data_IF_392541557245
#
_entry.id   IF_392541557245
#
_cell.length_a   1.000
_cell.length_b   1.000
_cell.length_c   1.000
_cell.angle_alpha   90.00
_cell.angle_beta   90.00
_cell.angle_gamma   90.00
#
_symmetry.space_group_name_H-M   'P 1'
#
loop_
_entity.id
_entity.type
_entity.pdbx_description
1 polymer ?
#
# COMPACT_ATOMS: atom_id res chain seq x y z
N UNK A 1 6.04 -6.20 -6.88
CA UNK A 1 4.72 -7.22 -6.33
C UNK A 1 3.67 -6.81 -4.78
N UNK A 2 2.25 -6.71 -4.82
CA UNK A 2 1.87 -5.60 -3.59
C UNK A 2 0.73 -6.42 -3.46
N UNK A 3 0.43 -6.54 -2.32
CA UNK A 3 -0.67 -7.16 -1.15
C UNK A 3 -1.65 -6.55 -0.68
N UNK A 4 -2.59 -6.67 0.00
CA UNK A 4 -3.13 -5.53 1.35
C UNK A 4 -4.22 -6.89 2.02
N UNK A 5 -5.02 -6.67 3.17
CA UNK A 5 -6.39 -7.08 3.64
C UNK A 5 -6.21 -8.56 4.15
N UNK A 6 -5.02 -8.77 4.48
CA UNK A 6 -5.06 -10.38 5.21
C UNK A 6 -6.43 -10.19 6.45
N UNK A 7 -6.59 -9.33 7.10
CA UNK A 7 -7.64 -9.85 7.99
C UNK A 7 -6.85 -10.65 8.74
N UNK A 8 -6.12 -10.46 9.55
CA UNK A 8 -5.60 -11.31 10.96
C UNK A 8 -4.98 -13.03 9.95
N UNK A 9 -4.96 -13.64 11.39
CA UNK A 9 -4.22 -14.92 11.60
C UNK A 9 -4.51 -16.08 10.25
N UNK A 10 -6.47 -15.84 9.91
CA UNK A 10 -6.57 -16.72 9.34
C UNK A 10 -6.26 -16.83 7.86
N UNK A 11 -6.87 -15.34 7.72
CA UNK A 11 -6.01 -14.60 5.89
C UNK A 11 -4.90 -14.85 5.89
N UNK A 12 -4.20 -14.67 6.79
CA UNK A 12 -2.40 -14.72 6.64
C UNK A 12 -2.16 -16.21 6.25
N UNK A 13 -2.43 -16.52 7.06
CA UNK A 13 -2.17 -18.35 6.92
C UNK A 13 -2.19 -18.54 5.70
N UNK A 14 -3.64 -18.56 5.34
CA UNK A 14 -4.12 -19.10 3.67
C UNK A 14 -3.27 -18.08 2.40
N UNK A 15 -3.49 -16.77 2.52
CA UNK A 15 -2.50 -15.92 1.54
C UNK A 15 -0.75 -16.12 1.63
N UNK A 16 -0.09 -16.15 2.88
CA UNK A 16 1.36 -16.52 2.36
C UNK A 16 1.66 -17.65 2.32
N UNK A 17 1.18 -18.75 2.04
CA UNK A 17 1.45 -19.34 1.04
C UNK A 17 1.76 -18.91 -0.84
N UNK A 18 0.65 -18.12 -0.45
CA UNK A 18 0.56 -17.86 -2.45
C UNK A 18 1.57 -16.65 -2.70
N UNK A 19 1.86 -15.80 -1.21
CA UNK A 19 2.73 -15.11 -1.84
C UNK A 19 4.11 -15.60 -1.34
N UNK A 20 4.49 -16.49 -1.03
CA UNK A 20 6.06 -17.73 -1.22
C UNK A 20 5.67 -17.90 -2.36
N UNK A 21 4.62 -18.72 -3.56
CA UNK A 21 4.67 -19.07 -4.22
C UNK A 21 4.63 -18.15 -5.35
N UNK A 22 4.33 -16.88 -5.69
CA UNK A 22 3.91 -15.91 -6.66
C UNK A 22 5.47 -15.27 -6.90
N UNK A 23 6.38 -14.89 -5.07
CA UNK A 23 7.68 -14.69 -5.21
C UNK A 23 8.32 -15.23 -6.37
N UNK A 24 8.30 -16.34 -6.02
CA UNK A 24 9.02 -17.92 -7.02
C UNK A 24 9.12 -17.46 -8.34
N UNK A 25 7.96 -17.38 -8.60
CA UNK A 25 7.06 -17.56 -10.04
C UNK A 25 7.41 -16.20 -10.98
N UNK A 26 7.60 -15.54 -10.19
CA UNK A 26 7.70 -13.91 -10.81
C UNK A 26 8.62 -13.52 -10.17
N UNK A 27 9.50 -13.95 -9.54
CA UNK A 27 10.70 -12.76 -9.26
C UNK A 27 10.65 -11.67 -8.66
N UNK A 28 9.60 -10.39 -8.55
CA UNK A 28 9.75 -9.55 -8.02
C UNK A 28 11.04 -8.92 -7.43
N UNK A 29 10.87 -7.73 -7.62
CA UNK A 29 12.04 -6.89 -6.90
C UNK A 29 11.75 -6.68 -5.52
N UNK A 30 10.62 -6.05 -5.51
CA UNK A 30 10.04 -5.27 -4.28
C UNK A 30 8.88 -5.88 -3.84
N UNK A 31 8.65 -5.97 -2.57
CA UNK A 31 7.54 -6.42 -1.80
C UNK A 31 6.82 -5.11 -1.35
N UNK A 32 5.60 -4.98 -1.20
CA UNK A 32 4.24 -4.14 -0.91
C UNK A 32 3.04 -4.77 0.03
N UNK A 33 2.62 -3.94 1.21
CA UNK A 33 1.77 -4.34 1.82
C UNK A 33 0.97 -3.21 2.58
N UNK A 34 -0.17 -3.06 1.79
CA UNK A 34 -0.89 -2.01 1.76
C UNK A 34 -1.92 -2.06 2.87
N UNK A 35 -1.87 -2.43 4.31
CA UNK A 35 -2.72 -2.55 5.37
C UNK A 35 -3.67 -3.81 5.50
N UNK A 36 -4.16 -3.44 6.75
CA UNK A 36 -5.60 -4.47 7.12
C UNK A 36 -4.64 -6.01 7.58
N UNK A 37 -3.51 -5.74 8.01
CA UNK A 37 -2.85 -7.09 8.71
C UNK A 37 -3.90 -7.17 9.86
N UNK A 38 -5.26 -6.74 10.82
CA UNK A 38 -5.76 -6.86 11.71
C UNK A 38 -5.43 -6.16 13.63
N UNK A 39 -4.41 -7.00 13.66
CA UNK A 39 -4.00 -7.31 15.52
C UNK A 39 -2.71 -7.60 15.90
N UNK A 40 -2.22 -7.35 17.00
CA UNK A 40 -0.77 -7.46 17.46
C UNK A 40 -0.13 -8.92 16.94
N UNK A 41 -1.55 -9.55 17.06
CA UNK A 41 -0.84 -11.14 16.91
C UNK A 41 -0.75 -11.70 15.37
N UNK A 42 -1.39 -11.13 14.33
CA UNK A 42 -1.32 -11.11 13.36
C UNK A 42 -0.28 -10.34 12.25
N UNK A 43 0.16 -9.61 13.28
CA UNK A 43 1.49 -8.48 12.76
C UNK A 43 2.12 -9.78 13.17
N UNK A 44 2.82 -10.02 14.74
CA UNK A 44 3.86 -10.64 15.02
C UNK A 44 3.92 -11.85 14.39
N UNK A 45 2.84 -12.56 13.63
CA UNK A 45 3.12 -14.02 12.72
C UNK A 45 3.72 -12.82 11.20
N UNK A 46 3.09 -11.96 10.59
CA UNK A 46 3.19 -11.49 9.62
C UNK A 46 4.95 -11.27 9.82
N UNK A 47 5.52 -10.61 10.60
CA UNK A 47 6.82 -10.01 10.81
C UNK A 47 7.53 -11.40 10.85
N UNK A 48 7.42 -12.41 11.51
CA UNK A 48 7.86 -13.58 11.79
C UNK A 48 8.27 -14.60 10.11
N UNK A 49 7.02 -14.30 9.48
CA UNK A 49 7.21 -14.97 8.48
C UNK A 49 8.00 -14.23 7.16
N UNK A 50 7.73 -12.58 7.08
CA UNK A 50 8.40 -11.66 6.16
C UNK A 50 9.84 -11.96 6.58
N UNK A 51 10.11 -11.54 7.84
CA UNK A 51 11.59 -12.18 8.17
C UNK A 51 12.44 -13.84 7.42
N UNK A 52 11.32 -14.60 7.41
CA UNK A 52 12.04 -15.89 6.89
C UNK A 52 12.12 -15.86 5.50
N UNK A 53 11.59 -14.96 4.90
CA UNK A 53 11.51 -14.77 3.21
C UNK A 53 13.50 -14.48 3.14
N UNK A 54 13.78 -13.61 3.91
CA UNK A 54 15.01 -12.87 3.51
C UNK A 54 15.15 -11.80 2.61
N UNK A 55 13.98 -11.59 2.31
CA UNK A 55 13.45 -10.59 1.14
C UNK A 55 13.93 -8.95 1.19
N UNK A 56 14.69 -8.97 0.29
CA UNK A 56 15.90 -7.53 0.71
C UNK A 56 14.51 -6.04 0.54
N UNK A 57 13.48 -6.01 -0.19
CA UNK A 57 12.97 -4.54 -0.28
C UNK A 57 11.29 -4.92 -0.11
N UNK A 58 11.03 -5.04 0.91
CA UNK A 58 9.42 -4.93 1.92
C UNK A 58 9.27 -3.66 1.99
N UNK A 59 8.63 -3.04 1.92
CA UNK A 59 7.65 -1.93 2.04
C UNK A 59 5.86 -2.10 2.70
N UNK A 60 5.64 -1.34 3.43
CA UNK A 60 3.86 -1.57 3.71
C UNK A 60 3.53 -0.23 4.59
N UNK A 61 2.52 -0.19 4.57
CA UNK A 61 1.51 0.73 5.42
C UNK A 61 0.76 -0.23 6.09
N UNK A 62 -0.16 0.67 7.57
CA UNK A 62 -1.41 -0.08 8.34
C UNK A 62 -2.28 0.79 7.87
N UNK A 63 -3.46 0.11 7.82
CA UNK A 63 -4.73 0.29 7.66
C UNK A 63 -5.32 0.09 9.00
N UNK A 64 -6.68 0.60 8.55
CA UNK A 64 -7.67 0.51 9.20
C UNK A 64 -8.67 -0.08 9.95
N UNK A 65 -8.19 -1.33 9.95
CA UNK A 65 -8.18 -2.51 10.79
C UNK A 65 -7.67 -3.21 11.25
N UNK A 66 -5.98 -2.36 11.29
CA UNK A 66 -4.69 -2.70 12.64
C UNK A 66 -5.24 -1.53 13.38
N UNK A 67 -5.16 -2.59 14.70
CA UNK A 67 -4.92 -2.17 15.86
C UNK A 67 -3.72 -1.74 16.50
N UNK A 68 -2.83 -1.49 15.94
CA UNK A 68 -1.42 -0.70 16.11
C UNK A 68 -1.46 0.29 15.28
N UNK A 69 -0.93 1.51 15.92
CA UNK A 69 -0.98 3.10 15.21
C UNK A 69 0.08 2.71 13.91
N UNK A 70 -0.55 3.89 12.96
CA UNK A 70 -0.20 4.06 12.12
C UNK A 70 1.24 3.84 11.46
N UNK A 71 2.38 4.56 12.58
CA UNK A 71 3.56 5.32 12.49
C UNK A 71 4.65 3.77 13.30
N UNK A 72 3.71 2.80 13.73
CA UNK A 72 4.40 1.97 13.91
C UNK A 72 5.45 0.89 13.39
N UNK A 73 6.69 0.42 13.88
CA UNK A 73 7.92 -0.13 13.21
C UNK A 73 7.57 -1.40 13.62
N UNK A 74 7.87 -2.15 12.30
CA UNK A 74 7.82 -3.24 12.64
C UNK A 74 9.94 -3.68 12.25
N UNK A 75 10.33 -5.47 12.72
CA UNK A 75 11.70 -5.34 12.72
C UNK A 75 11.67 -5.73 11.42
N UNK A 76 11.32 -5.75 10.63
CA UNK A 76 11.43 -6.00 8.96
C UNK A 76 10.16 -5.49 8.41
N UNK A 77 10.89 -4.81 6.95
CA UNK A 77 10.60 -4.07 6.22
C UNK A 77 10.52 -2.34 6.43
N UNK A 78 10.46 -1.74 6.04
CA UNK A 78 10.01 -0.30 5.77
C UNK A 78 8.82 0.31 5.97
N UNK A 79 8.34 0.52 7.24
CA UNK A 79 6.87 1.34 7.12
C UNK A 79 7.18 2.58 6.40
N UNK A 80 6.06 2.75 5.47
CA UNK A 80 5.92 4.45 4.48
C UNK A 80 5.41 5.36 5.10
N UNK A 81 4.83 4.94 5.89
CA UNK A 81 3.68 5.72 6.67
C UNK A 81 4.00 7.22 7.03
N UNK A 82 4.33 8.39 6.14
CA UNK A 82 4.44 9.38 6.36
C UNK A 82 6.06 9.49 5.97
N UNK A 83 6.75 8.92 5.35
CA UNK A 83 8.35 8.56 4.86
C UNK A 83 7.86 9.06 2.96
N UNK A 84 9.22 8.93 2.71
CA UNK A 84 9.30 9.24 0.93
C UNK A 84 11.01 8.54 1.10
N UNK A 85 11.44 7.24 0.39
CA UNK A 85 12.11 6.68 0.28
C UNK A 85 12.99 6.40 -1.13
N UNK A 86 14.04 6.91 -1.53
CA UNK A 86 14.58 6.54 -2.50
C UNK A 86 14.93 5.21 -3.06
N UNK A 87 14.23 4.92 -3.89
CA UNK A 87 14.38 3.16 -4.10
C UNK A 87 15.33 2.78 -5.04
N UNK A 88 15.88 3.78 -5.94
CA UNK A 88 16.64 3.71 -6.88
C UNK A 88 17.22 5.11 -7.58
N UNK A 89 17.90 4.90 -8.45
CA UNK A 89 18.11 6.81 -9.24
C UNK A 89 17.24 7.28 -9.94
N UNK A 90 15.75 6.01 -9.99
CA UNK A 90 15.14 6.77 -11.28
C UNK A 90 13.60 6.45 -10.70
N UNK A 91 13.20 5.76 -9.32
CA UNK A 91 12.35 5.78 -8.60
C UNK A 91 12.28 6.13 -6.82
N UNK A 92 11.05 6.66 -6.57
CA UNK A 92 10.94 6.78 -5.26
C UNK A 92 9.82 6.21 -4.92
N UNK A 93 9.31 5.82 -3.33
CA UNK A 93 8.03 5.35 -2.84
C UNK A 93 8.10 6.02 -1.96
N UNK A 94 6.61 6.73 -1.42
CA UNK A 94 5.86 6.97 -0.44
C UNK A 94 4.91 6.87 -0.01
N UNK A 95 4.44 6.87 0.87
CA UNK A 95 3.64 6.34 1.59
C UNK A 95 2.56 7.19 3.30
N UNK A 96 1.29 6.51 2.84
CA UNK A 96 0.67 7.35 3.79
C UNK A 96 -0.72 5.87 4.40
N UNK A 97 -0.39 5.28 5.48
CA UNK A 97 -1.19 4.51 6.28
C UNK A 97 -2.52 5.08 6.99
N UNK A 98 -3.23 4.02 7.73
CA UNK A 98 -4.29 4.49 8.08
C UNK A 98 -6.04 4.75 7.93
N UNK A 99 -6.76 4.95 8.38
CA UNK A 99 -8.35 5.30 7.86
C UNK A 99 -8.13 6.94 7.15
N UNK A 100 -9.13 7.15 6.75
CA UNK A 100 -9.80 8.61 6.07
C UNK A 100 -9.46 9.49 7.11
N UNK A 101 -9.39 9.58 8.39
CA UNK A 101 -8.92 10.40 9.56
C UNK A 101 -7.79 10.81 9.55
N UNK A 102 -6.91 9.41 9.87
CA UNK A 102 -5.49 9.19 10.26
C UNK A 102 -4.83 10.47 8.28
N UNK A 103 -5.37 9.55 7.27
CA UNK A 103 -5.23 10.60 6.06
C UNK A 103 -5.19 11.87 6.28
N UNK A 104 -6.26 12.47 6.23
CA UNK A 104 -7.05 13.69 6.62
C UNK A 104 -6.12 14.44 7.53
N UNK A 105 -5.54 14.37 8.36
CA UNK A 105 -5.23 14.56 9.73
C UNK A 105 -3.63 14.95 9.17
N UNK A 106 -2.75 13.89 8.73
CA UNK A 106 -1.71 13.99 7.93
C UNK A 106 -1.25 14.72 6.91
N UNK A 107 -2.17 15.21 5.80
CA UNK A 107 -2.15 15.33 4.01
C UNK A 107 -1.33 16.41 4.23
N UNK A 108 -1.47 17.78 4.88
CA UNK A 108 -0.55 17.93 5.11
C UNK A 108 1.11 18.34 4.91
N UNK A 109 1.28 17.68 6.08
CA UNK A 109 2.86 17.11 6.13
C UNK A 109 3.07 16.14 5.18
N UNK A 110 1.91 15.38 5.10
CA UNK A 110 2.55 14.17 3.63
C UNK A 110 2.61 14.88 2.41
N UNK A 111 1.93 16.25 2.50
CA UNK A 111 1.96 17.19 0.96
C UNK A 111 3.52 17.17 1.18
N UNK A 112 3.93 18.09 2.14
CA UNK A 112 5.44 18.86 2.29
C UNK A 112 6.67 17.65 1.78
N UNK A 113 6.31 16.02 2.67
CA UNK A 113 7.55 15.50 2.11
C UNK A 113 7.38 15.07 0.63
N UNK A 114 6.12 15.16 0.11
CA UNK A 114 6.29 14.36 -1.71
C UNK A 114 6.78 16.08 -2.53
N UNK A 115 7.11 17.27 -1.46
CA UNK A 115 7.87 18.26 -2.17
C UNK A 115 9.39 17.24 -2.21
N UNK A 116 9.71 16.74 -1.92
CA UNK A 116 11.17 15.82 -2.27
C UNK A 116 11.46 14.68 -3.09
N UNK A 117 9.89 14.90 -4.06
CA UNK A 117 10.42 13.16 -4.17
C UNK A 117 11.14 14.05 -5.73
N UNK A 118 11.95 15.19 -6.14
CA UNK A 118 12.94 15.63 -7.14
C UNK A 118 12.00 15.34 -8.68
N UNK A 119 13.28 14.64 -9.49
CA UNK A 119 12.84 14.24 -10.84
C UNK A 119 12.64 12.51 -10.94
N UNK A 120 12.16 11.88 -9.92
CA UNK A 120 11.90 10.37 -9.78
C UNK A 120 10.46 9.99 -10.21
N UNK A 121 10.17 8.94 -10.42
CA UNK A 121 9.11 8.68 -10.90
C UNK A 121 8.73 8.40 -9.43
N UNK A 122 7.62 8.53 -9.15
CA UNK A 122 6.84 8.26 -7.63
C UNK A 122 6.26 7.11 -7.87
N UNK A 123 6.02 6.50 -6.64
CA UNK A 123 5.35 4.97 -6.61
C UNK A 123 4.43 5.79 -4.96
N UNK A 124 3.46 5.76 -5.30
CA UNK A 124 2.58 5.84 -3.53
C UNK A 124 1.63 4.92 -3.22
N UNK A 125 2.07 4.64 -2.21
CA UNK A 125 1.33 3.92 -1.21
C UNK A 125 0.06 4.31 -0.46
N UNK A 126 -1.08 3.77 -0.37
CA UNK A 126 -1.80 4.27 1.26
C UNK A 126 -2.52 2.60 1.15
N UNK A 127 -3.22 2.91 2.75
CA UNK A 127 -4.54 2.04 2.53
C UNK A 127 -5.90 2.39 2.17
N UNK A 128 -5.71 3.29 2.45
CA UNK A 128 -7.15 4.28 1.60
C UNK A 128 -7.09 4.71 0.12
N UNK A 129 -8.05 4.22 -0.66
CA UNK A 129 -7.69 4.30 -2.03
C UNK A 129 -8.25 6.28 -2.12
N UNK A 130 -7.55 6.86 -3.61
CA UNK A 130 -8.11 8.10 -3.60
C UNK A 130 -9.49 7.72 -4.64
N UNK A 131 -10.47 9.32 -4.11
CA UNK A 131 -11.52 9.33 -4.88
C UNK A 131 -11.23 9.15 -6.47
N UNK A 132 -12.14 8.44 -6.59
CA UNK A 132 -12.74 8.12 -7.98
C UNK A 132 -12.01 6.67 -8.83
N UNK A 133 -11.01 6.38 -8.03
CA UNK A 133 -10.07 5.16 -8.68
C UNK A 133 -10.34 4.13 -7.75
N UNK A 134 -11.35 2.78 -8.18
CA UNK A 134 -11.00 1.53 -7.81
C UNK A 134 -11.66 1.69 -6.43
N UNK A 135 -12.27 2.60 -6.10
CA UNK A 135 -13.18 3.07 -4.97
C UNK A 135 -14.95 2.92 -4.67
N UNK A 136 -15.45 1.91 -5.73
CA UNK A 136 -16.79 2.13 -5.27
C UNK A 136 -17.46 0.48 -4.26
N UNK A 137 -18.40 1.07 -3.55
CA UNK A 137 -18.95 0.70 -2.79
C UNK A 137 -19.96 -0.68 -3.26
N UNK A 138 -20.62 -1.28 -2.76
CA UNK A 138 -21.44 -2.60 -3.20
C UNK A 138 -22.74 -1.50 -4.01
N UNK A 139 -23.07 -0.10 -3.70
CA UNK A 139 -24.32 0.35 -4.02
C UNK A 139 -23.84 1.62 -5.04
N UNK A 140 -22.08 1.07 -5.77
CA UNK A 140 -21.81 1.81 -7.13
C UNK A 140 -21.34 3.43 -6.48
N UNK A 141 -21.20 3.78 -4.78
CA UNK A 141 -20.79 5.17 -4.55
C UNK A 141 -19.50 5.21 -4.27
N UNK A 142 -18.59 6.58 -4.77
CA UNK A 142 -17.13 6.28 -4.36
C UNK A 142 -17.17 6.67 -3.15
N UNK A 143 -16.13 6.23 -2.56
CA UNK A 143 -15.83 6.11 -1.10
C UNK A 143 -14.62 6.17 -0.57
N UNK A 144 -13.54 6.76 -1.63
CA UNK A 144 -12.41 6.92 -1.58
C UNK A 144 -11.75 8.16 -0.92
N UNK A 145 -10.78 8.45 -0.81
CA UNK A 145 -10.28 10.36 -0.13
C UNK A 145 -10.15 10.98 -1.23
N UNK A 146 -10.71 12.07 -0.75
CA UNK A 146 -10.78 13.47 -1.39
C UNK A 146 -9.22 14.16 -1.36
N UNK A 147 -8.67 13.76 -0.04
CA UNK A 147 -7.08 14.75 0.52
C UNK A 147 -5.96 13.50 -1.16
N UNK A 148 -6.18 12.48 -0.54
CA UNK A 148 -5.50 11.43 -1.63
C UNK A 148 -5.60 11.79 -3.40
N UNK A 149 -7.10 12.16 -3.56
CA UNK A 149 -7.43 12.60 -5.17
C UNK A 149 -6.97 13.67 -5.39
N UNK A 150 -6.28 14.96 -4.48
CA UNK A 150 -5.91 15.89 -4.72
C UNK A 150 -4.19 15.40 -4.70
N UNK A 151 -3.99 14.86 -4.18
CA UNK A 151 -1.94 14.61 -4.07
C UNK A 151 -1.68 14.08 -5.42
N UNK A 152 -2.52 12.80 -5.66
CA UNK A 152 -2.36 12.28 -6.69
C UNK A 152 -2.32 12.96 -8.41
N UNK A 153 -3.46 14.22 -8.01
CA UNK A 153 -3.44 14.68 -9.31
C UNK A 153 -2.25 15.96 -9.11
N UNK A 154 -1.87 16.16 -8.36
CA UNK A 154 -0.84 17.43 -7.94
C UNK A 154 0.38 16.76 -8.55
N UNK A 155 0.95 15.44 -8.02
CA UNK A 155 2.12 14.83 -8.25
C UNK A 155 2.06 13.61 -9.43
N UNK A 156 0.98 13.57 -9.72
CA UNK A 156 0.81 12.16 -10.91
C UNK A 156 2.02 11.48 -10.89
N UNK A 157 1.72 10.51 -9.77
CA UNK A 157 2.63 9.61 -9.57
C UNK A 157 2.55 8.29 -10.67
N UNK A 158 3.25 7.49 -11.13
CA UNK A 158 3.65 6.84 -12.27
C UNK A 158 3.20 5.65 -11.68
N UNK A 159 2.51 4.97 -10.28
CA UNK A 159 2.22 4.39 -9.95
C UNK A 159 1.32 4.61 -8.50
N UNK A 160 0.12 4.56 -8.68
CA UNK A 160 -0.64 4.85 -7.10
C UNK A 160 -1.38 3.44 -6.27
N UNK A 161 -1.12 2.35 -5.28
CA UNK A 161 -1.69 1.09 -5.05
C UNK A 161 -1.72 1.07 -3.43
N UNK A 162 -3.23 0.69 -2.94
CA UNK A 162 -4.00 0.98 -2.11
C UNK A 162 -4.77 -0.27 -1.77
N UNK A 163 -5.10 -0.39 -0.66
CA UNK A 163 -6.18 -1.73 -0.58
C UNK A 163 -7.70 -1.38 0.07
N UNK A 164 -8.34 -1.88 0.94
CA UNK A 164 -9.81 -0.70 1.70
C UNK A 164 -10.87 -1.26 1.40
N UNK A 165 -10.77 -1.34 -0.43
CA UNK A 165 -12.40 -0.97 -0.88
C UNK A 165 -12.45 -2.85 -1.42
N UNK A 166 -13.29 -4.06 -0.74
CA UNK A 166 -12.37 -5.05 -0.99
C UNK A 166 -13.30 -5.66 -2.38
N UNK A 167 -14.96 -4.88 -3.18
CA UNK A 167 -15.32 -4.80 -4.02
C UNK A 167 -14.76 -4.59 -5.39
N UNK A 168 -13.53 -3.96 -5.30
CA UNK A 168 -12.17 -3.52 -5.85
C UNK A 168 -11.34 -3.96 -5.70
N UNK A 169 -11.22 -5.51 -5.25
CA UNK A 169 -9.94 -6.34 -5.00
C UNK A 169 -9.79 -6.57 -6.30
N UNK A 170 -8.17 -6.45 -6.44
CA UNK A 170 -7.25 -6.91 -7.97
C UNK A 170 -7.68 -5.92 -9.28
N UNK A 171 -8.73 -4.83 -8.90
CA UNK A 171 -9.02 -4.17 -10.28
C UNK A 171 -8.06 -2.65 -10.40
N UNK A 172 -8.32 -2.38 -11.27
CA UNK A 172 -7.05 -0.91 -11.74
C UNK A 172 -7.87 0.02 -12.60
N UNK A 173 -7.25 1.41 -12.45
CA UNK A 173 -7.73 2.25 -13.30
C UNK A 173 -6.50 3.33 -13.79
N UNK A 174 -6.50 3.70 -15.19
CA UNK A 174 -5.72 4.92 -16.08
C UNK A 174 -6.25 6.20 -15.21
N UNK A 175 -5.15 6.97 -14.68
CA UNK A 175 -5.37 8.57 -15.50
C UNK A 175 -4.09 8.89 -15.74
N UNK A 176 -4.07 9.58 -16.90
CA UNK A 176 -3.06 10.23 -17.70
C UNK A 176 -1.92 9.27 -18.01
N UNK A 177 -0.97 9.10 -17.11
CA UNK A 177 0.20 7.83 -16.96
C UNK A 177 0.57 7.51 -15.76
N UNK A 178 -0.22 7.99 -15.28
CA UNK A 178 -0.92 7.57 -13.51
C UNK A 178 -1.54 5.87 -13.24
N UNK A 179 -1.26 4.92 -13.13
CA UNK A 179 -1.77 3.57 -12.76
C UNK A 179 -2.45 3.49 -11.36
N UNK A 180 -3.86 3.02 -11.33
CA UNK A 180 -4.18 3.07 -10.03
C UNK A 180 -4.34 1.26 -9.73
N UNK A 181 -4.02 0.76 -8.48
CA UNK A 181 -4.34 -0.46 -8.57
C UNK A 181 -5.20 -0.55 -6.79
N UNK A 182 -6.23 -1.44 -7.18
CA UNK A 182 -6.32 -1.81 -5.21
C UNK A 182 -6.14 -3.45 -5.45
N UNK A 183 -4.88 -3.38 -4.66
CA UNK A 183 -4.16 -4.68 -4.83
C UNK A 183 -4.73 -6.17 -4.23
N UNK A 184 -5.86 -5.83 -3.38
CA UNK A 184 -6.45 -7.09 -2.34
C UNK A 184 -5.40 -7.75 -1.80
N UNK A 185 -6.12 -9.03 -1.11
CA UNK A 185 -5.45 -10.38 -0.14
C UNK A 185 -4.76 -11.13 -1.30
N UNK A 186 -5.41 -11.34 -2.33
CA UNK A 186 -4.49 -11.83 -3.71
C UNK A 186 -3.31 -11.28 -4.41
N UNK A 187 -3.20 -10.07 -4.05
CA UNK A 187 -2.01 -9.34 -4.82
C UNK A 187 -1.94 -9.12 -6.05
N UNK A 188 -0.54 -8.38 -6.29
CA UNK A 188 -0.85 -8.07 -8.36
C UNK A 188 0.60 -7.90 -8.32
N UNK A 189 1.17 -8.00 -9.40
CA UNK A 189 2.77 -8.20 -9.88
C UNK A 189 2.44 -6.83 -10.76
N UNK A 190 3.22 -6.19 -10.59
CA UNK A 190 3.88 -4.86 -11.42
C UNK A 190 4.81 -4.45 -11.59
N UNK A 191 4.93 -4.28 -13.25
CA UNK A 191 6.33 -4.27 -13.93
C UNK A 191 6.01 -2.56 -14.50
N UNK A 192 7.10 -1.70 -14.32
CA UNK A 192 7.32 -0.16 -14.27
C UNK A 192 8.01 0.33 -14.90
#
# INVERSE_FOLDING_TARGET
>A
MAFSDFHGLFGLTNHFREVKKRIIETHPDILIFCGDFRNQISVVLLESRLRRLKFPAIYYVFGNSDLLAPDYELKVGVNLHLKLIQVNDEFAIAGIGGDELDVNWNIEIFDEILLEVQSKKLILVSHVPPFGFCDFAVDGKHVGSNALRMLVEKYKPKLCIFGHIHENSGKSAILNKTIFWNVGEKGVVLEL
#
